data_IF_298420838539
#
_entry.id   IF_298420838539
#
_cell.length_a   1.000
_cell.length_b   1.000
_cell.length_c   1.000
_cell.angle_alpha   90.00
_cell.angle_beta   90.00
_cell.angle_gamma   90.00
#
_symmetry.space_group_name_H-M   'P 1'
#
loop_
_entity.id
_entity.type
_entity.pdbx_description
1 polymer ?
#
# COMPACT_ATOMS: atom_id res chain seq x y z
N UNK A 1 -38.29 57.75 38.45
CA UNK A 1 -37.26 58.06 39.46
C UNK A 1 -36.31 57.61 38.61
N UNK A 2 -35.74 59.35 38.79
CA UNK A 2 -34.39 59.49 39.22
C UNK A 2 -33.40 58.42 39.81
N UNK A 3 -32.43 59.34 39.27
CA UNK A 3 -31.13 59.84 39.79
C UNK A 3 -30.20 58.62 39.78
N UNK A 4 -28.80 58.55 39.82
CA UNK A 4 -27.93 59.41 38.99
C UNK A 4 -26.63 58.46 38.89
N UNK A 5 -25.55 58.92 37.61
CA UNK A 5 -24.76 60.02 37.55
C UNK A 5 -23.52 59.80 38.42
N UNK A 6 -21.97 60.81 37.23
CA UNK A 6 -20.67 60.95 37.94
C UNK A 6 -20.23 59.45 37.64
N UNK A 7 -18.80 59.48 36.83
CA UNK A 7 -17.83 60.44 36.99
C UNK A 7 -16.58 60.42 37.57
N UNK A 8 -14.88 60.85 37.41
CA UNK A 8 -14.03 61.21 37.62
C UNK A 8 -12.96 60.20 37.60
N UNK A 9 -11.71 60.11 36.97
CA UNK A 9 -10.95 60.74 36.33
C UNK A 9 -9.57 60.40 35.85
N UNK A 10 -9.23 61.00 34.55
CA UNK A 10 -8.06 60.18 34.00
C UNK A 10 -6.29 60.76 34.86
N UNK A 11 -5.94 60.41 35.19
CA UNK A 11 -4.08 60.67 35.35
C UNK A 11 -3.29 60.22 34.52
N UNK A 12 -2.75 60.77 33.36
CA UNK A 12 -0.97 60.72 32.79
C UNK A 12 0.01 61.02 33.73
N UNK A 13 1.09 59.82 33.90
CA UNK A 13 2.24 60.40 33.72
C UNK A 13 2.94 59.75 32.99
N UNK A 14 4.03 60.59 32.29
CA UNK A 14 4.95 60.77 31.32
C UNK A 14 6.14 60.34 31.86
N UNK A 15 7.28 60.29 31.49
CA UNK A 15 9.04 60.23 31.91
C UNK A 15 9.27 59.43 31.33
N UNK A 16 10.11 60.07 30.11
CA UNK A 16 10.84 60.05 28.53
C UNK A 16 12.28 59.33 29.83
N UNK A 17 13.22 58.54 28.62
CA UNK A 17 14.34 57.97 29.03
C UNK A 17 15.06 57.03 27.90
N UNK A 18 15.81 57.18 27.29
CA UNK A 18 17.29 57.02 26.60
C UNK A 18 17.39 55.53 26.04
N UNK A 19 17.92 55.27 25.13
CA UNK A 19 18.24 54.15 24.24
C UNK A 19 19.52 53.47 25.27
N UNK A 20 19.64 52.65 24.44
CA UNK A 20 20.82 51.29 25.07
C UNK A 20 20.93 50.15 24.10
N UNK A 21 21.55 50.48 22.71
CA UNK A 21 22.32 49.07 22.64
C UNK A 21 23.26 48.42 23.38
N UNK A 22 23.41 47.33 23.99
CA UNK A 22 24.58 46.00 23.85
C UNK A 22 24.49 44.92 24.06
N UNK A 23 24.86 44.24 23.39
CA UNK A 23 25.02 42.59 23.00
C UNK A 23 25.74 41.81 23.82
N UNK A 24 25.41 40.85 25.00
CA UNK A 24 27.06 40.47 24.93
C UNK A 24 25.94 38.95 26.07
N UNK A 25 26.44 37.59 24.84
CA UNK A 25 27.11 36.37 25.66
C UNK A 25 25.87 35.76 26.11
N UNK A 26 26.13 34.33 25.60
CA UNK A 26 26.27 33.48 26.11
C UNK A 26 25.25 32.18 27.01
N UNK A 27 23.96 31.87 27.27
CA UNK A 27 23.90 30.96 27.76
C UNK A 27 23.27 29.74 26.82
N UNK A 28 24.29 28.93 26.90
CA UNK A 28 24.31 27.63 26.74
C UNK A 28 23.52 26.80 27.71
N UNK A 29 22.44 26.67 27.13
CA UNK A 29 21.46 25.22 27.36
C UNK A 29 22.00 24.06 27.10
N UNK A 30 22.30 22.88 27.20
CA UNK A 30 22.27 21.58 26.74
C UNK A 30 20.56 21.19 26.80
N UNK A 31 20.02 21.04 25.22
CA UNK A 31 19.01 20.91 25.08
C UNK A 31 19.38 18.96 24.82
N UNK A 32 19.43 18.71 26.15
CA UNK A 32 19.03 16.62 25.62
C UNK A 32 17.59 16.95 25.29
N UNK A 33 17.93 17.00 23.71
CA UNK A 33 16.21 16.44 23.32
C UNK A 33 16.05 15.11 23.76
N UNK A 34 15.71 14.20 24.45
CA UNK A 34 15.27 13.12 25.02
C UNK A 34 14.05 13.36 23.49
N UNK A 35 14.54 12.14 22.55
CA UNK A 35 13.81 11.57 21.47
C UNK A 35 12.32 10.86 22.03
N UNK A 36 11.44 11.71 22.43
CA UNK A 36 10.20 10.62 22.51
C UNK A 36 9.79 9.52 21.97
N UNK A 37 8.58 8.55 22.22
CA UNK A 37 8.19 7.36 21.73
C UNK A 37 7.56 7.64 20.42
N UNK A 38 7.43 9.31 20.11
CA UNK A 38 6.59 9.90 18.35
C UNK A 38 7.68 9.80 17.60
N UNK A 39 9.06 10.10 18.00
CA UNK A 39 9.78 10.40 17.30
C UNK A 39 10.32 8.89 16.12
N UNK A 40 9.92 7.75 16.94
CA UNK A 40 10.39 6.49 16.50
C UNK A 40 8.99 5.82 15.34
N UNK A 41 7.93 6.51 14.77
CA UNK A 41 7.12 6.55 14.12
C UNK A 41 6.65 7.13 12.91
N UNK A 42 7.69 8.14 13.03
CA UNK A 42 7.32 9.08 11.57
C UNK A 42 8.47 9.34 10.79
N UNK A 43 8.70 9.08 9.43
CA UNK A 43 9.80 9.73 8.58
C UNK A 43 9.39 10.47 7.64
N UNK A 44 10.73 11.12 7.57
CA UNK A 44 10.22 12.43 6.57
C UNK A 44 10.08 12.31 5.45
N UNK A 45 9.93 10.90 4.93
CA UNK A 45 9.74 10.37 3.15
C UNK A 45 7.88 10.04 2.91
N UNK A 46 7.67 9.86 3.81
CA UNK A 46 6.30 9.32 3.80
C UNK A 46 5.58 9.62 4.83
N UNK A 47 5.85 10.41 5.58
CA UNK A 47 5.37 10.46 7.20
C UNK A 47 5.00 9.26 8.28
N UNK A 48 4.33 7.95 8.25
CA UNK A 48 4.15 6.98 8.72
C UNK A 48 5.54 5.97 8.40
N UNK A 49 6.70 5.95 9.20
CA UNK A 49 7.74 4.83 9.21
C UNK A 49 6.99 3.56 8.74
N UNK A 50 7.34 2.98 7.78
CA UNK A 50 7.32 1.53 7.39
C UNK A 50 8.08 0.61 7.78
N UNK A 51 7.63 -0.50 7.98
CA UNK A 51 7.97 -1.71 8.61
C UNK A 51 8.21 -1.74 9.93
N UNK A 52 7.77 -1.15 10.75
CA UNK A 52 8.10 -1.35 11.96
C UNK A 52 6.43 -0.97 12.90
N UNK A 53 5.94 -2.30 13.33
CA UNK A 53 4.91 -2.40 13.95
C UNK A 53 4.64 -1.50 15.50
N UNK A 54 3.45 -0.89 15.56
CA UNK A 54 3.42 0.14 16.48
C UNK A 54 2.00 0.00 17.04
N UNK A 55 1.37 -0.58 18.03
CA UNK A 55 -0.02 -0.80 18.48
C UNK A 55 -0.83 0.62 18.63
N UNK A 56 -0.60 1.71 18.23
CA UNK A 56 -1.05 3.02 18.40
C UNK A 56 -1.46 3.31 17.03
N UNK A 57 -0.65 3.28 15.96
CA UNK A 57 -0.48 3.18 14.30
C UNK A 57 -1.11 1.83 13.55
N UNK A 58 -0.39 0.95 13.20
CA UNK A 58 -0.42 0.06 12.62
C UNK A 58 0.60 -0.95 13.29
N UNK A 59 -0.27 -2.64 13.77
CA UNK A 59 0.81 -3.84 14.13
C UNK A 59 -0.08 -4.99 13.59
N UNK A 60 -0.58 -4.49 11.94
CA UNK A 60 -0.55 -5.31 11.15
C UNK A 60 -2.05 -6.57 11.74
N UNK A 61 -2.39 -6.28 13.13
CA UNK A 61 -3.15 -7.48 13.82
C UNK A 61 -4.65 -6.47 14.22
N UNK A 62 -4.13 -5.56 14.62
CA UNK A 62 -5.70 -4.91 15.14
C UNK A 62 -5.90 -3.80 14.11
N UNK A 63 -7.53 -3.46 14.19
CA UNK A 63 -8.03 -2.17 13.53
C UNK A 63 -8.43 -2.88 11.97
N UNK A 64 -8.08 -4.31 11.64
CA UNK A 64 -7.74 -4.42 10.04
C UNK A 64 -9.50 -4.51 9.68
N UNK A 65 -10.38 -4.27 10.30
CA UNK A 65 -12.01 -3.99 9.98
C UNK A 65 -12.08 -2.83 9.25
N UNK A 66 -10.73 -1.50 9.61
CA UNK A 66 -11.08 -0.50 8.60
C UNK A 66 -10.55 -0.16 7.56
N UNK A 67 -10.12 -1.52 7.00
CA UNK A 67 -9.93 -1.73 5.05
C UNK A 67 -10.90 -2.74 4.74
N UNK A 68 -11.18 -3.36 5.60
CA UNK A 68 -12.34 -4.71 5.39
C UNK A 68 -12.61 -5.37 6.39
N UNK A 69 -14.14 -5.09 6.57
CA UNK A 69 -15.19 -5.39 7.41
C UNK A 69 -15.49 -7.19 7.54
N UNK A 70 -14.62 -7.77 7.24
CA UNK A 70 -14.85 -9.34 7.02
C UNK A 70 -15.60 -10.04 6.23
N UNK A 71 -16.14 -9.32 5.29
CA UNK A 71 -16.90 -9.77 4.47
C UNK A 71 -16.88 -11.09 3.44
N UNK A 72 -17.38 -11.71 3.28
CA UNK A 72 -16.92 -13.31 2.58
C UNK A 72 -17.28 -12.90 1.01
N UNK A 73 -17.79 -11.74 0.50
CA UNK A 73 -17.90 -11.29 -0.60
C UNK A 73 -16.63 -11.27 -1.54
N UNK A 74 -15.82 -10.70 -0.75
CA UNK A 74 -14.55 -10.46 -1.88
C UNK A 74 -13.98 -12.50 -2.14
N UNK A 75 -13.79 -13.14 -1.20
CA UNK A 75 -13.13 -14.13 -1.63
C UNK A 75 -14.24 -15.53 -1.87
N UNK A 76 -15.56 -15.15 -1.66
CA UNK A 76 -16.20 -16.41 -1.93
C UNK A 76 -17.80 -15.91 -3.29
N UNK A 77 -17.67 -16.62 -3.98
CA UNK A 77 -18.57 -16.90 -5.11
C UNK A 77 -20.34 -16.53 -4.71
N UNK A 78 -20.93 -16.04 -4.43
CA UNK A 78 -22.03 -16.14 -4.41
C UNK A 78 -22.82 -16.18 -5.95
N UNK A 79 -22.65 -15.13 -7.04
CA UNK A 79 -23.18 -15.11 -8.50
C UNK A 79 -22.06 -14.81 -9.20
N UNK A 80 -21.93 -15.42 -10.52
CA UNK A 80 -23.51 -16.09 -11.13
C UNK A 80 -22.76 -17.74 -10.00
N UNK A 81 -23.82 -18.49 -10.05
CA UNK A 81 -23.22 -19.85 -10.12
C UNK A 81 -22.97 -20.79 -10.55
N UNK A 82 -23.02 -20.39 -12.33
CA UNK A 82 -22.07 -20.97 -13.29
C UNK A 82 -20.90 -20.55 -13.00
N UNK A 83 -19.86 -20.83 -13.04
CA UNK A 83 -17.86 -20.24 -12.41
C UNK A 83 -18.26 -19.36 -14.37
N UNK A 84 -16.89 -18.40 -14.50
CA UNK A 84 -16.88 -17.68 -15.31
C UNK A 84 -15.87 -18.38 -16.00
N UNK A 85 -16.13 -18.55 -16.95
CA UNK A 85 -14.79 -19.09 -17.84
C UNK A 85 -14.37 -18.33 -19.04
N UNK A 86 -13.17 -18.04 -19.34
CA UNK A 86 -12.27 -17.60 -20.26
C UNK A 86 -12.77 -17.27 -21.82
N UNK A 87 -13.29 -16.23 -22.45
CA UNK A 87 -13.81 -15.96 -23.17
C UNK A 87 -12.43 -15.72 -24.51
N UNK A 88 -12.51 -16.61 -25.73
CA UNK A 88 -11.25 -16.12 -26.85
C UNK A 88 -11.22 -14.81 -27.22
N UNK A 89 -12.27 -14.49 -27.78
CA UNK A 89 -12.31 -13.13 -28.34
C UNK A 89 -11.92 -11.92 -27.34
N UNK A 90 -12.63 -11.97 -25.82
CA UNK A 90 -11.99 -11.08 -25.03
C UNK A 90 -10.44 -11.00 -25.18
N UNK A 91 -9.74 -9.59 -25.40
CA UNK A 91 -7.87 -9.66 -25.24
C UNK A 91 -7.60 -8.76 -24.51
N UNK A 92 -6.87 -9.47 -23.41
CA UNK A 92 -5.67 -8.95 -22.32
C UNK A 92 -6.08 -7.37 -22.08
N UNK A 93 -5.86 -6.63 -21.61
CA UNK A 93 -6.09 -5.53 -21.90
C UNK A 93 -4.88 -4.63 -20.53
N UNK A 94 -3.80 -4.10 -20.96
CA UNK A 94 -2.35 -3.49 -20.33
C UNK A 94 -3.00 -1.56 -20.25
N UNK A 95 -2.94 -1.54 -18.75
CA UNK A 95 -2.88 0.17 -18.84
C UNK A 95 -1.68 0.49 -17.87
N UNK A 96 -1.18 1.18 -18.10
CA UNK A 96 0.07 1.68 -17.04
C UNK A 96 -0.24 3.62 -17.13
N UNK A 97 -0.42 3.70 -15.66
CA UNK A 97 0.06 5.55 -15.71
C UNK A 97 1.12 6.14 -15.71
N UNK A 98 1.01 6.83 -16.17
CA UNK A 98 3.14 7.82 -15.97
C UNK A 98 3.19 8.26 -14.60
N UNK A 99 3.56 7.88 -13.66
CA UNK A 99 3.97 8.88 -12.45
C UNK A 99 5.32 9.64 -12.91
N UNK A 100 4.84 10.91 -12.07
CA UNK A 100 6.47 11.57 -11.74
C UNK A 100 7.29 10.68 -10.68
N UNK A 101 8.85 11.28 -10.78
CA UNK A 101 9.87 10.48 -10.51
C UNK A 101 9.68 10.94 -9.05
N UNK A 102 9.47 11.82 -8.60
CA UNK A 102 8.97 12.36 -7.54
C UNK A 102 7.94 11.71 -6.40
N UNK A 103 6.93 10.88 -7.33
CA UNK A 103 5.61 10.69 -6.55
C UNK A 103 5.99 9.71 -5.71
N UNK A 104 5.46 10.36 -4.55
CA UNK A 104 5.57 9.71 -3.31
C UNK A 104 4.36 9.18 -2.55
N UNK A 105 3.65 8.06 -2.48
CA UNK A 105 2.61 7.42 -1.49
C UNK A 105 2.65 8.43 0.28
N UNK A 106 1.80 8.46 1.00
CA UNK A 106 1.85 8.44 2.10
C UNK A 106 1.39 7.16 3.07
N UNK A 107 2.05 6.91 4.09
CA UNK A 107 1.67 6.16 5.25
C UNK A 107 0.57 6.70 6.14
N UNK A 108 -0.27 5.51 6.21
CA UNK A 108 -1.38 5.86 6.96
C UNK A 108 -2.34 4.62 8.15
N UNK A 109 -2.11 5.19 9.59
CA UNK A 109 -2.12 4.16 10.83
C UNK A 109 -3.50 3.74 10.32
N UNK A 110 -4.03 2.88 11.46
CA UNK A 110 -5.89 2.07 11.08
C UNK A 110 -6.56 2.57 11.51
N UNK A 111 -6.74 4.08 12.15
CA UNK A 111 -7.54 4.96 12.55
C UNK A 111 -7.76 5.44 11.14
N UNK A 112 -7.26 6.03 10.25
CA UNK A 112 -7.61 6.59 8.98
C UNK A 112 -8.07 5.68 7.75
N UNK A 113 -9.51 6.51 7.24
CA UNK A 113 -9.74 5.51 5.90
C UNK A 113 -9.15 5.64 4.84
N UNK A 114 -8.93 4.34 4.09
CA UNK A 114 -8.37 5.12 2.99
C UNK A 114 -9.20 4.58 1.47
N UNK A 115 -9.19 5.54 0.42
CA UNK A 115 -10.03 5.25 -0.83
C UNK A 115 -9.23 5.65 -2.27
N UNK A 116 -9.74 4.99 -3.19
CA UNK A 116 -8.53 5.05 -4.43
C UNK A 116 -9.93 4.97 -5.97
N UNK A 117 -9.96 6.21 -6.72
CA UNK A 117 -10.27 6.31 -7.30
C UNK A 117 -10.29 5.45 -8.49
N UNK A 118 -9.53 4.34 -8.31
CA UNK A 118 -10.01 3.21 -9.30
C UNK A 118 -9.91 2.11 -8.57
N UNK A 119 -10.52 0.86 -9.60
CA UNK A 119 -11.93 -0.83 -8.14
C UNK A 119 -10.09 -0.73 -8.10
N UNK A 120 -9.24 -1.12 -9.04
CA UNK A 120 -8.00 -1.76 -9.09
C UNK A 120 -7.00 -0.59 -9.18
N UNK A 121 -6.24 -0.17 -7.96
CA UNK A 121 -5.26 0.80 -7.52
C UNK A 121 -4.23 0.42 -7.71
N UNK A 122 -3.03 0.81 -9.10
CA UNK A 122 -1.73 1.09 -9.29
C UNK A 122 -0.54 1.45 -8.45
N UNK A 123 -1.33 2.11 -7.36
CA UNK A 123 -0.37 3.57 -6.97
C UNK A 123 -1.36 3.94 -6.02
N UNK A 124 -0.80 4.40 -4.84
CA UNK A 124 -1.98 5.77 -3.85
C UNK A 124 -1.02 4.87 -2.56
N UNK A 125 -1.35 6.44 -1.85
CA UNK A 125 -1.50 5.93 -0.41
C UNK A 125 -1.76 4.76 0.38
N UNK A 126 -1.44 4.09 1.35
CA UNK A 126 -1.09 2.94 1.89
C UNK A 126 -0.75 2.14 3.02
N UNK A 127 -0.71 1.08 3.82
CA UNK A 127 -0.74 0.60 5.22
C UNK A 127 0.71 0.64 5.18
N UNK A 128 1.70 1.18 6.57
CA UNK A 128 2.98 1.30 6.40
C UNK A 128 3.52 -0.35 6.80
N UNK A 129 2.81 -1.32 6.94
CA UNK A 129 2.79 -2.75 7.36
C UNK A 129 2.21 -3.41 6.07
N UNK A 130 3.25 -3.98 5.17
CA UNK A 130 2.68 -4.84 4.11
C UNK A 130 2.65 -6.35 4.21
N UNK A 131 1.76 -7.18 3.61
CA UNK A 131 1.44 -8.45 3.55
C UNK A 131 3.10 -9.19 3.36
N UNK A 132 3.61 -10.27 3.71
CA UNK A 132 4.22 -11.19 3.45
C UNK A 132 4.07 -11.71 2.31
N UNK A 133 5.26 -11.88 1.73
CA UNK A 133 4.46 -12.12 0.10
C UNK A 133 4.24 -13.99 -0.18
N UNK A 134 2.92 -14.08 -0.96
CA UNK A 134 2.47 -15.29 -0.49
C UNK A 134 0.65 -15.41 -1.60
N UNK A 135 0.04 -16.46 -0.99
CA UNK A 135 -1.22 -16.70 -1.38
C UNK A 135 -1.90 -16.01 -0.02
N UNK A 136 -3.51 -15.43 -0.45
CA UNK A 136 -4.07 -15.30 0.89
C UNK A 136 -5.38 -15.41 0.28
N UNK A 137 -6.39 -16.08 1.54
CA UNK A 137 -7.78 -15.67 1.79
C UNK A 137 -8.46 -14.89 0.91
N UNK A 138 -7.65 -13.71 1.70
CA UNK A 138 -7.91 -11.69 0.74
C UNK A 138 -7.04 -10.94 1.49
N UNK A 139 -6.97 -9.94 0.69
CA UNK A 139 -5.83 -8.92 1.54
C UNK A 139 -6.34 -7.30 -0.08
N UNK A 140 -6.94 -6.52 1.50
CA UNK A 140 -6.99 -5.65 0.88
C UNK A 140 -6.33 -4.56 0.09
N UNK A 141 -7.14 -4.04 -1.03
CA UNK A 141 -5.82 -2.82 -1.58
C UNK A 141 -4.95 -1.94 -0.65
N UNK A 142 -5.26 -1.55 0.27
CA UNK A 142 -4.85 -0.52 1.01
C UNK A 142 -3.39 -1.36 1.92
N UNK A 143 -3.26 -2.66 1.93
CA UNK A 143 -1.93 -3.23 2.13
C UNK A 143 -1.46 -4.09 1.06
N UNK A 144 -1.65 -4.06 -0.10
CA UNK A 144 -1.23 -5.16 -1.23
C UNK A 144 -0.79 -3.84 -2.33
N UNK A 145 -0.90 -2.53 -1.95
CA UNK A 145 0.01 -1.23 -2.64
C UNK A 145 1.02 -0.95 -2.17
N UNK A 146 1.35 -1.97 -0.72
CA UNK A 146 2.86 -1.55 -0.64
C UNK A 146 3.73 -2.50 -1.10
N UNK A 147 3.11 -3.53 -1.36
CA UNK A 147 3.87 -4.70 -1.81
C UNK A 147 4.04 -4.51 -3.02
N UNK A 148 3.36 -3.40 -4.18
CA UNK A 148 3.62 -3.62 -5.33
C UNK A 148 4.70 -1.90 -5.33
N UNK A 149 4.44 -1.45 -4.61
CA UNK A 149 5.62 -0.64 -4.37
C UNK A 149 7.49 -0.68 -3.72
N UNK A 150 7.08 -1.72 -2.82
CA UNK A 150 8.34 -3.22 -2.95
C UNK A 150 8.17 -4.19 -4.46
N UNK A 151 7.92 -3.71 -5.13
CA UNK A 151 8.05 -4.41 -6.80
C UNK A 151 7.41 -5.10 -6.88
N UNK A 152 6.88 -5.94 -5.94
CA UNK A 152 5.79 -7.21 -6.46
C UNK A 152 4.86 -7.35 -7.29
N UNK A 153 4.37 -8.33 -7.75
CA UNK A 153 3.28 -8.54 -8.72
C UNK A 153 1.99 -8.98 -7.73
N UNK A 154 1.15 -8.48 -8.14
CA UNK A 154 0.08 -8.95 -7.08
C UNK A 154 -1.31 -9.27 -8.32
N UNK A 155 -1.21 -10.76 -8.65
CA UNK A 155 -2.60 -11.63 -9.09
C UNK A 155 -3.95 -11.61 -7.85
N UNK A 156 -4.54 -10.61 -8.56
CA UNK A 156 -5.74 -10.71 -8.12
C UNK A 156 -6.63 -11.77 -9.68
N UNK A 157 -8.41 -12.43 -8.45
CA UNK A 157 -8.97 -12.97 -9.54
C UNK A 157 -10.29 -12.90 -9.29
N UNK A 158 -11.23 -12.96 -9.95
CA UNK A 158 -12.60 -12.60 -9.57
C UNK A 158 -13.17 -14.21 -8.84
N UNK A 159 -13.65 -13.73 -7.63
CA UNK A 159 -13.81 -15.25 -6.69
C UNK A 159 -14.80 -16.50 -7.37
N UNK A 160 -15.39 -15.81 -8.22
CA UNK A 160 -16.61 -16.72 -9.48
C UNK A 160 -15.82 -17.16 -10.68
N UNK A 161 -14.41 -16.99 -11.20
CA UNK A 161 -13.67 -17.82 -11.85
C UNK A 161 -13.27 -19.36 -11.90
N UNK A 162 -13.27 -19.91 -12.56
CA UNK A 162 -12.92 -21.42 -12.73
C UNK A 162 -11.77 -21.54 -12.36
N UNK A 163 -11.61 -22.74 -11.11
CA UNK A 163 -10.64 -22.70 -10.42
C UNK A 163 -9.45 -23.06 -11.60
N UNK A 164 -9.50 -23.98 -12.70
CA UNK A 164 -8.29 -24.33 -13.60
C UNK A 164 -8.13 -23.30 -13.82
N UNK A 165 -8.28 -21.78 -14.05
CA UNK A 165 -7.92 -20.85 -14.60
C UNK A 165 -7.14 -19.89 -13.98
N UNK A 166 -7.58 -19.98 -12.62
CA UNK A 166 -7.17 -19.37 -11.78
C UNK A 166 -5.72 -19.88 -10.95
N UNK A 167 -5.53 -21.42 -11.32
CA UNK A 167 -4.81 -22.62 -10.98
C UNK A 167 -3.70 -22.43 -11.95
N UNK A 168 -4.21 -22.27 -13.39
CA UNK A 168 -2.82 -22.11 -14.59
C UNK A 168 -2.35 -20.18 -14.18
N UNK A 169 -2.65 -19.52 -13.33
CA UNK A 169 -2.24 -17.97 -14.17
C UNK A 169 -1.77 -18.25 -12.71
N UNK A 170 -2.09 -18.69 -11.06
CA UNK A 170 -1.27 -19.01 -10.07
C UNK A 170 0.06 -19.84 -10.36
N UNK A 171 0.38 -21.05 -11.19
CA UNK A 171 1.53 -21.55 -11.05
C UNK A 171 2.44 -20.69 -11.99
N UNK A 172 2.14 -20.03 -13.21
CA UNK A 172 2.86 -19.04 -13.80
C UNK A 172 3.24 -17.95 -12.54
N UNK A 173 2.87 -17.39 -12.01
CA UNK A 173 3.28 -16.28 -11.20
C UNK A 173 4.15 -16.68 -9.66
N UNK A 174 3.31 -18.25 -9.53
CA UNK A 174 4.77 -18.87 -8.11
C UNK A 174 6.14 -18.91 -9.31
N UNK A 175 5.86 -19.46 -10.06
CA UNK A 175 7.12 -20.07 -10.88
C UNK A 175 8.20 -18.79 -11.50
N UNK A 176 7.53 -17.88 -11.23
CA UNK A 176 8.02 -16.05 -11.85
C UNK A 176 8.80 -15.78 -10.83
N UNK A 177 8.11 -15.36 -9.94
CA UNK A 177 8.63 -14.43 -8.60
C UNK A 177 8.77 -14.50 -7.02
N UNK A 178 9.34 -14.85 -6.56
CA UNK A 178 9.02 -14.65 -5.05
C UNK A 178 7.97 -13.81 -4.26
N UNK A 179 8.30 -12.49 -5.06
CA UNK A 179 7.53 -11.37 -4.50
C UNK A 179 6.07 -10.85 -5.11
N UNK A 180 5.23 -12.21 -4.88
CA UNK A 180 4.18 -12.13 -5.00
C UNK A 180 2.98 -12.25 -3.98
N UNK A 181 1.73 -11.50 -4.69
CA UNK A 181 0.98 -11.40 -3.59
C UNK A 181 -0.50 -12.05 -4.32
N UNK A 182 -1.37 -13.53 -4.22
CA UNK A 182 -1.98 -14.09 -4.79
C UNK A 182 -3.20 -13.75 -3.66
N UNK A 183 -4.49 -13.19 -4.51
CA UNK A 183 -5.64 -12.52 -3.63
C UNK A 183 -7.05 -12.73 -4.16
N UNK A 184 -8.32 -12.91 -4.34
CA UNK A 184 -9.07 -12.65 -5.34
C UNK A 184 -9.59 -11.47 -4.55
N UNK A 185 -10.48 -10.65 -5.51
CA UNK A 185 -10.84 -9.40 -5.66
C UNK A 185 -12.61 -9.79 -5.89
N UNK A 186 -13.64 -8.67 -5.49
CA UNK A 186 -15.05 -9.16 -6.34
C UNK A 186 -14.67 -7.53 -7.27
N UNK A 187 -13.98 -6.47 -7.10
CA UNK A 187 -13.46 -5.57 -8.31
C UNK A 187 -13.34 -6.01 -9.50
N UNK A 188 -13.13 -6.91 -9.97
CA UNK A 188 -12.75 -7.60 -11.23
C UNK A 188 -13.99 -7.68 -12.00
N UNK A 189 -14.23 -7.17 -13.33
CA UNK A 189 -15.50 -7.39 -14.04
C UNK A 189 -15.50 -9.11 -14.48
N UNK A 190 -16.55 -9.26 -14.71
CA UNK A 190 -16.75 -10.77 -15.58
C UNK A 190 -16.47 -11.22 -16.60
N UNK A 191 -15.80 -9.99 -17.27
CA UNK A 191 -14.99 -9.75 -18.82
C UNK A 191 -13.89 -10.16 -18.82
N UNK A 192 -13.19 -9.84 -17.39
CA UNK A 192 -11.79 -9.91 -17.22
C UNK A 192 -11.78 -10.14 -15.67
N UNK A 193 -12.18 -11.55 -15.47
CA UNK A 193 -11.97 -11.94 -14.31
C UNK A 193 -10.48 -12.12 -13.67
N UNK A 194 -9.23 -11.95 -14.39
CA UNK A 194 -8.00 -12.35 -13.52
C UNK A 194 -7.69 -10.44 -14.19
N UNK A 195 -6.34 -10.15 -13.44
CA UNK A 195 -5.62 -8.79 -13.20
C UNK A 195 -4.06 -9.50 -12.40
N UNK A 196 -3.10 -9.03 -13.14
CA UNK A 196 -1.68 -8.76 -12.59
C UNK A 196 -2.08 -7.67 -11.98
N UNK A 197 -0.85 -6.87 -11.01
CA UNK A 197 -0.97 -5.58 -10.71
C UNK A 197 0.51 -5.70 -10.74
N UNK A 198 1.00 -4.28 -11.03
CA UNK A 198 2.17 -4.10 -10.60
C UNK A 198 2.41 -2.08 -10.39
N UNK A 199 3.51 -1.63 -9.92
CA UNK A 199 3.55 -0.48 -9.79
C UNK A 199 3.70 0.40 -11.20
N UNK A 200 2.43 1.27 -10.99
CA UNK A 200 1.60 2.33 -11.86
C UNK A 200 0.92 1.51 -13.20
N UNK A 201 1.02 0.07 -13.41
CA UNK A 201 0.41 -0.61 -14.12
C UNK A 201 -0.62 -2.14 -13.91
N UNK A 202 -1.18 -2.05 -14.28
CA UNK A 202 -2.26 -3.26 -14.46
C UNK A 202 -2.45 -4.19 -16.12
N UNK A 203 -2.75 -5.47 -16.35
CA UNK A 203 -3.05 -6.57 -17.09
C UNK A 203 -4.36 -6.91 -16.62
N UNK A 204 -5.34 -6.66 -16.99
CA UNK A 204 -6.75 -7.23 -17.03
C UNK A 204 -6.91 -8.29 -18.11
N UNK A 205 -7.33 -9.30 -17.58
CA UNK A 205 -7.56 -10.67 -18.54
C UNK A 205 -8.71 -11.34 -18.79
N UNK A 206 -9.02 -11.98 -19.62
CA UNK A 206 -10.12 -12.91 -19.44
C UNK A 206 -9.55 -14.30 -19.53
N UNK A 207 -8.41 -14.51 -20.18
CA UNK A 207 -7.72 -15.98 -19.60
C UNK A 207 -6.41 -16.30 -19.89
N UNK A 208 -5.62 -16.73 -19.28
CA UNK A 208 -4.35 -17.20 -19.15
C UNK A 208 -3.67 -16.83 -20.77
N UNK A 209 -2.75 -15.86 -21.48
CA UNK A 209 -2.36 -15.53 -22.25
C UNK A 209 -0.57 -16.02 -21.54
N UNK A 210 0.46 -17.37 -21.28
CA UNK A 210 1.26 -17.66 -20.81
C UNK A 210 2.37 -16.12 -21.37
N UNK A 211 2.66 -16.24 -22.44
CA UNK A 211 3.80 -15.31 -23.07
C UNK A 211 3.20 -13.49 -22.49
N UNK A 212 1.64 -12.90 -22.31
CA UNK A 212 1.68 -11.77 -21.89
C UNK A 212 2.05 -11.72 -20.78
N UNK A 213 1.45 -12.89 -19.57
CA UNK A 213 1.62 -12.76 -18.46
C UNK A 213 3.28 -12.66 -18.03
N UNK A 214 4.21 -13.86 -18.86
CA UNK A 214 5.36 -13.74 -18.15
C UNK A 214 6.54 -12.67 -18.63
N UNK A 215 5.82 -11.71 -19.87
CA UNK A 215 6.19 -10.63 -20.47
C UNK A 215 5.83 -9.18 -18.86
N UNK A 216 4.58 -9.50 -18.52
CA UNK A 216 4.33 -8.30 -17.58
C UNK A 216 4.96 -8.80 -16.84
N UNK A 217 5.06 -9.58 -16.20
CA UNK A 217 5.66 -9.72 -14.58
C UNK A 217 7.40 -9.31 -15.24
N UNK A 218 8.27 -9.88 -16.31
CA UNK A 218 9.63 -9.41 -16.32
C UNK A 218 9.75 -8.06 -16.45
N UNK A 219 8.41 -7.10 -17.23
CA UNK A 219 8.62 -5.78 -17.79
C UNK A 219 8.60 -4.84 -16.25
N UNK A 220 7.53 -5.29 -15.75
CA UNK A 220 7.02 -4.69 -14.35
C UNK A 220 7.47 -5.25 -12.79
N UNK A 221 7.95 -6.16 -13.03
CA UNK A 221 8.27 -6.80 -11.63
C UNK A 221 9.71 -6.19 -11.28
N UNK A 222 9.66 -5.41 -10.23
CA UNK A 222 11.08 -5.63 -8.82
C UNK A 222 10.53 -3.58 -9.85
N UNK A 223 10.46 -3.26 -10.14
CA UNK A 223 10.07 -1.53 -10.95
C UNK A 223 9.08 -0.58 -9.98
N UNK A 224 8.81 -1.18 -9.33
CA UNK A 224 8.24 -0.26 -7.69
C UNK A 224 9.35 1.07 -7.47
N UNK A 225 9.16 1.90 -6.46
CA UNK A 225 9.89 2.79 -5.66
C UNK A 225 11.30 2.14 -5.05
N UNK A 226 10.99 1.08 -4.18
CA UNK A 226 11.61 0.44 -3.35
C UNK A 226 11.52 -1.02 -3.88
N UNK A 227 11.42 -1.26 -5.15
CA UNK A 227 11.62 -2.87 -6.18
C UNK A 227 12.93 -3.42 -5.43
N UNK A 228 13.92 -3.76 -5.48
CA UNK A 228 15.42 -3.94 -5.09
C UNK A 228 15.15 -4.67 -3.69
N UNK A 229 14.32 -3.75 -2.21
CA UNK A 229 14.67 -4.35 -1.42
C UNK A 229 13.87 -5.88 -0.97
N UNK A 230 14.67 -6.67 -0.56
CA UNK A 230 14.23 -8.38 -0.50
C UNK A 230 13.37 -8.76 0.77
N UNK A 231 13.11 -7.50 1.67
CA UNK A 231 12.41 -7.53 3.20
C UNK A 231 11.34 -7.70 2.92
N UNK A 232 10.80 -8.90 3.85
CA UNK A 232 9.77 -9.37 3.81
C UNK A 232 8.75 -8.35 4.98
N UNK A 233 7.62 -9.04 4.10
CA UNK A 233 6.36 -8.07 5.23
C UNK A 233 6.11 -8.54 6.18
N UNK A 234 5.07 -7.82 7.22
CA UNK A 234 4.92 -7.87 8.95
C UNK A 234 3.24 -8.64 9.00
N UNK A 235 2.26 -8.13 7.82
CA UNK A 235 1.32 -8.83 7.62
C UNK A 235 0.90 -10.09 7.23
N UNK A 236 0.41 -11.02 8.07
CA UNK A 236 -0.11 -12.84 7.45
C UNK A 236 -1.64 -13.37 8.00
N UNK A 237 -2.42 -12.02 8.48
CA UNK A 237 -3.46 -11.99 8.48
C UNK A 237 -4.33 -12.91 7.17
N UNK A 238 -5.23 -13.84 6.93
CA UNK A 238 -5.25 -14.60 5.80
C UNK A 238 -4.72 -15.08 5.17
N UNK A 239 -3.22 -15.31 5.28
CA UNK A 239 -2.29 -16.22 4.97
C UNK A 239 -2.48 -17.45 4.68
N UNK A 240 -2.20 -18.10 3.88
CA UNK A 240 -2.78 -19.40 3.27
C UNK A 240 -1.47 -19.80 3.06
N UNK A 241 -0.50 -19.76 2.20
CA UNK A 241 0.93 -19.96 1.42
C UNK A 241 1.73 -19.17 1.45
N UNK A 242 2.91 -18.88 2.30
CA UNK A 242 3.87 -17.99 2.27
C UNK A 242 4.78 -18.53 0.95
N UNK A 243 4.99 -17.47 0.20
CA UNK A 243 5.96 -17.54 -0.94
C UNK A 243 7.43 -18.16 -0.87
N UNK A 244 8.40 -18.68 -1.67
CA UNK A 244 9.61 -19.26 -1.42
C UNK A 244 10.23 -18.59 -2.78
N UNK A 245 11.46 -18.69 -2.64
CA UNK A 245 12.52 -18.35 -3.73
C UNK A 245 12.24 -19.10 -4.76
N UNK A 246 12.25 -18.55 -6.01
CA UNK A 246 11.95 -19.85 -7.07
C UNK A 246 13.08 -20.50 -7.37
N UNK A 247 12.94 -21.51 -8.01
CA UNK A 247 14.14 -22.72 -8.23
C UNK A 247 15.20 -21.53 -9.26
N UNK A 248 16.28 -21.66 -9.76
CA UNK A 248 16.97 -20.59 -10.52
C UNK A 248 17.05 -19.00 -10.50
N UNK A 249 16.31 -18.97 -9.11
CA UNK A 249 16.78 -17.20 -8.29
C UNK A 249 16.99 -17.30 -7.30
N UNK A 250 16.86 -15.92 -6.61
CA UNK A 250 17.29 -15.75 -5.42
C UNK A 250 16.09 -15.11 -4.64
N UNK A 251 16.51 -14.26 -3.24
CA UNK A 251 15.84 -13.42 -2.17
C UNK A 251 15.43 -12.64 -2.67
N UNK A 252 16.50 -11.60 -3.78
CA UNK A 252 16.15 -11.03 -4.34
C UNK A 252 15.43 -10.80 -5.83
N UNK A 253 14.58 -11.67 -6.22
CA UNK A 253 13.90 -11.95 -7.31
C UNK A 253 14.95 -11.56 -8.48
N UNK A 254 16.27 -11.81 -8.29
CA UNK A 254 17.34 -11.46 -9.56
C UNK A 254 16.99 -12.39 -11.05
N UNK A 255 16.41 -13.56 -10.80
CA UNK A 255 16.25 -13.86 -12.27
C UNK A 255 14.27 -14.27 -12.19
N UNK A 256 13.91 -13.17 -12.65
CA UNK A 256 12.26 -13.13 -13.09
C UNK A 256 11.82 -13.95 -13.72
N UNK A 257 11.28 -15.04 -13.87
CA UNK A 257 10.65 -16.08 -14.55
C UNK A 257 11.63 -17.08 -15.41
N UNK A 258 12.63 -17.75 -14.48
CA UNK A 258 13.80 -18.84 -14.36
C UNK A 258 13.55 -19.85 -15.41
N UNK A 259 12.26 -20.27 -15.47
CA UNK A 259 11.59 -21.36 -16.20
C UNK A 259 10.62 -21.39 -17.25
N UNK A 260 10.63 -19.59 -17.19
CA UNK A 260 9.68 -19.37 -18.92
C UNK A 260 10.77 -19.11 -19.72
N UNK A 261 10.24 -19.56 -20.90
CA UNK A 261 11.28 -18.65 -22.37
C UNK A 261 10.60 -17.62 -22.80
#
# INVERSE_FOLDING_TARGET
MFWLCSLFVSIWVEFSGALGHEDLSAHRHPRNLAVGPESALYDAKHGIKMGVPNGGCDDAQTGLDMDWDGSPTEYVCYYPTKPLIPNRKTKSRLECVHLASDYLPRHFCMNEKLTYNASIPTHGDHRPLWPKFGEYRYVPPQRWLHNIEHGSVVMLYHPCTHHRVVDKLRQIVKGCLRKHIITPSAALTRKRPLALVAWGCRLTMSGVNETEVVQFIRDKGLKGPEGSLPKEGQYDFHLLEQAQVVPGSDERDGHICPHYS
#
